data_IF_770380040825
#
_entry.id   IF_770380040825
#
_cell.length_a   1.000
_cell.length_b   1.000
_cell.length_c   1.000
_cell.angle_alpha   90.00
_cell.angle_beta   90.00
_cell.angle_gamma   90.00
#
_symmetry.space_group_name_H-M   'P 1'
#
loop_
_entity.id
_entity.type
_entity.pdbx_description
1 polymer ?
#
# COMPACT_ATOMS: atom_id res chain seq x y z
N UNK A 1 -15.21 -1.51 13.22
CA UNK A 1 -14.89 -0.16 13.05
C UNK A 1 -16.55 0.21 11.69
N UNK A 2 -16.99 0.70 12.29
CA UNK A 2 -18.64 0.78 10.99
C UNK A 2 -18.12 2.57 10.71
N UNK A 3 -17.86 2.55 9.84
CA UNK A 3 -18.00 3.82 9.58
C UNK A 3 -17.40 3.72 7.66
N UNK A 4 -17.46 4.90 7.28
CA UNK A 4 -17.03 5.22 5.76
C UNK A 4 -15.33 5.02 5.69
N UNK A 5 -14.80 4.10 4.75
CA UNK A 5 -13.37 4.70 3.91
C UNK A 5 -13.19 4.53 3.49
N UNK A 6 -11.99 5.37 2.76
CA UNK A 6 -11.62 5.64 1.37
C UNK A 6 -10.54 4.62 1.04
N UNK A 7 -10.25 3.95 -0.13
CA UNK A 7 -8.93 3.05 -0.84
C UNK A 7 -8.32 4.10 -1.36
N UNK A 8 -7.09 4.54 -0.81
CA UNK A 8 -5.83 4.52 -1.63
C UNK A 8 -5.00 4.49 -1.39
N UNK A 9 -3.83 4.57 -2.68
CA UNK A 9 -2.38 4.34 -3.08
C UNK A 9 -1.81 5.59 -3.13
N UNK A 10 -0.37 5.39 -2.90
CA UNK A 10 0.54 6.46 -3.40
C UNK A 10 0.63 6.83 -4.71
N UNK A 11 1.33 7.69 -5.38
CA UNK A 11 2.01 7.99 -6.93
C UNK A 11 3.62 7.16 -7.23
N UNK A 12 3.75 7.18 -5.83
CA UNK A 12 5.13 6.49 -6.12
C UNK A 12 5.08 4.76 -5.97
N UNK A 13 4.06 4.49 -5.30
CA UNK A 13 3.12 2.78 -5.20
C UNK A 13 3.11 2.19 -6.44
N UNK A 14 2.06 3.40 -7.27
CA UNK A 14 1.60 3.51 -8.60
C UNK A 14 2.92 2.94 -9.77
N UNK A 15 3.62 4.01 -9.46
CA UNK A 15 5.18 4.36 -10.44
C UNK A 15 6.23 2.67 -10.09
N UNK A 16 5.81 2.35 -8.94
CA UNK A 16 6.64 1.18 -8.79
C UNK A 16 5.85 0.12 -9.42
N UNK A 17 4.29 -0.09 -9.33
CA UNK A 17 3.79 -1.11 -9.69
C UNK A 17 4.35 -1.31 -11.47
N UNK A 18 3.73 -0.05 -12.08
CA UNK A 18 4.67 0.37 -13.51
C UNK A 18 5.71 -0.08 -13.60
N UNK A 19 6.52 0.24 -13.01
CA UNK A 19 8.10 -0.65 -13.37
C UNK A 19 7.76 -2.23 -13.07
N UNK A 20 7.35 -2.56 -12.13
CA UNK A 20 7.31 -4.39 -11.92
C UNK A 20 6.58 -4.58 -13.04
N UNK A 21 5.33 -3.93 -13.88
CA UNK A 21 4.95 -4.12 -15.18
C UNK A 21 5.97 -4.65 -16.22
N UNK A 22 6.55 -3.51 -16.51
CA UNK A 22 7.56 -3.22 -17.71
C UNK A 22 8.53 -3.96 -17.48
N UNK A 23 9.44 -4.33 -16.58
CA UNK A 23 10.69 -5.11 -16.07
C UNK A 23 10.80 -6.16 -15.89
N UNK A 24 9.28 -7.40 -16.12
CA UNK A 24 9.01 -8.31 -15.65
C UNK A 24 8.32 -9.14 -16.62
N UNK A 25 8.35 -10.48 -16.54
CA UNK A 25 7.52 -11.45 -17.42
C UNK A 25 6.98 -12.60 -16.26
N UNK A 26 6.16 -13.23 -17.28
CA UNK A 26 5.12 -14.32 -16.03
C UNK A 26 4.72 -13.64 -14.96
N UNK A 27 4.41 -14.68 -14.21
CA UNK A 27 3.26 -14.19 -12.89
C UNK A 27 3.44 -12.99 -12.30
N UNK A 28 4.51 -12.42 -12.10
CA UNK A 28 5.22 -11.28 -11.77
C UNK A 28 4.71 -10.08 -12.43
N UNK A 29 4.87 -9.78 -13.96
CA UNK A 29 3.88 -9.18 -14.80
C UNK A 29 2.45 -9.29 -15.04
N UNK A 30 1.94 -10.59 -14.90
CA UNK A 30 0.72 -11.08 -14.74
C UNK A 30 -0.01 -10.19 -13.05
N UNK A 31 0.56 -10.15 -12.09
CA UNK A 31 0.49 -9.55 -11.00
C UNK A 31 0.55 -8.07 -10.81
N UNK A 32 1.35 -7.41 -12.01
CA UNK A 32 1.76 -5.83 -11.66
C UNK A 32 0.11 -5.43 -12.63
N UNK A 33 0.00 -6.21 -13.99
CA UNK A 33 -1.07 -5.92 -14.28
C UNK A 33 -2.60 -5.66 -13.95
N UNK A 34 -2.95 -7.05 -12.53
CA UNK A 34 -4.11 -6.51 -12.52
C UNK A 34 -3.94 -5.96 -11.74
N UNK A 35 -2.87 -5.72 -10.40
CA UNK A 35 -2.80 -4.71 -9.38
C UNK A 35 -3.34 -3.33 -10.08
N UNK A 36 -2.65 -3.18 -11.12
CA UNK A 36 -2.83 -1.90 -11.78
C UNK A 36 -4.28 -1.66 -12.22
N UNK A 37 -5.03 -2.50 -12.70
CA UNK A 37 -6.31 -2.68 -12.76
C UNK A 37 -7.10 -2.26 -11.89
N UNK A 38 -6.85 -3.29 -10.56
CA UNK A 38 -7.55 -2.63 -9.17
C UNK A 38 -7.17 -1.42 -8.51
N UNK A 39 -6.29 -0.73 -8.79
CA UNK A 39 -5.97 0.72 -8.57
C UNK A 39 -7.23 1.59 -9.52
N UNK A 40 -7.70 1.26 -10.48
CA UNK A 40 -8.65 2.53 -10.94
C UNK A 40 -9.76 2.40 -9.82
N UNK A 41 -9.68 1.59 -8.60
CA UNK A 41 -10.93 1.62 -7.55
C UNK A 41 -10.78 2.38 -6.77
N UNK A 42 -9.34 2.86 -6.86
CA UNK A 42 -8.36 3.28 -5.50
C UNK A 42 -8.62 5.15 -5.94
N UNK A 43 -8.31 6.05 -4.84
CA UNK A 43 -7.59 7.00 -4.77
C UNK A 43 -6.12 7.28 -5.21
N UNK A 44 -5.68 8.32 -5.93
CA UNK A 44 -4.02 8.02 -6.17
C UNK A 44 -4.00 9.29 -5.45
N UNK A 45 -3.17 8.92 -4.31
CA UNK A 45 -2.99 10.29 -3.45
C UNK A 45 -1.37 10.57 -3.63
N UNK A 46 -0.82 12.01 -3.97
CA UNK A 46 0.67 12.46 -4.06
C UNK A 46 1.21 12.84 -2.61
N UNK A 47 2.64 12.64 -2.68
CA UNK A 47 2.69 12.90 -1.58
C UNK A 47 4.95 13.35 -2.12
N UNK A 48 5.17 13.91 -1.62
CA UNK A 48 6.55 14.25 -1.99
C UNK A 48 7.79 13.01 -1.43
N UNK A 49 7.49 12.57 -1.53
CA UNK A 49 8.45 10.94 -1.40
C UNK A 49 8.36 10.44 -2.41
N UNK A 50 9.74 9.91 -3.46
CA UNK A 50 9.97 9.24 -4.47
C UNK A 50 10.17 7.61 -4.48
N UNK A 51 10.42 7.11 -3.08
CA UNK A 51 10.19 6.10 -2.52
C UNK A 51 8.83 5.33 -2.30
N UNK A 52 8.78 4.11 -2.58
CA UNK A 52 7.19 3.92 -2.53
C UNK A 52 6.93 3.28 -1.06
N UNK A 53 7.68 3.37 -0.74
CA UNK A 53 7.70 2.50 1.34
C UNK A 53 7.77 3.74 2.33
N UNK A 54 8.51 4.72 1.73
CA UNK A 54 8.81 5.99 2.82
C UNK A 54 6.92 6.89 2.25
N UNK A 55 6.94 6.92 1.04
CA UNK A 55 5.76 7.85 0.70
C UNK A 55 4.42 6.78 1.53
N UNK A 56 4.44 6.04 2.10
CA UNK A 56 3.44 5.15 2.55
C UNK A 56 3.43 5.73 4.20
N UNK A 57 4.68 5.40 4.40
CA UNK A 57 4.83 5.97 6.41
C UNK A 57 4.80 7.51 6.14
N UNK A 58 5.28 8.51 5.30
CA UNK A 58 4.78 9.76 4.88
C UNK A 58 3.30 10.02 5.44
N UNK A 59 2.45 9.49 4.08
CA UNK A 59 1.01 9.84 4.11
C UNK A 59 0.50 9.07 5.81
N UNK A 60 0.77 8.43 5.87
CA UNK A 60 0.25 7.84 7.46
C UNK A 60 0.65 8.87 8.49
N UNK A 61 1.25 9.23 8.64
CA UNK A 61 2.19 10.52 9.54
C UNK A 61 1.28 11.23 9.42
N UNK A 62 1.12 11.97 8.45
CA UNK A 62 -0.11 13.12 8.09
C UNK A 62 -1.00 12.90 8.32
N UNK A 63 -1.60 12.13 7.70
CA UNK A 63 -3.58 11.21 8.37
C UNK A 63 -3.49 10.39 9.27
N UNK A 64 -3.61 10.73 10.36
CA UNK A 64 -3.73 9.83 11.68
C UNK A 64 -4.39 9.22 11.78
N UNK A 65 -6.03 8.74 10.89
CA UNK A 65 -6.68 8.29 10.67
C UNK A 65 -6.66 7.15 9.83
N UNK A 66 -5.45 7.18 8.74
CA UNK A 66 -4.70 6.20 7.96
C UNK A 66 -4.52 4.67 8.55
N UNK A 67 -5.28 3.61 8.03
CA UNK A 67 -5.00 1.98 8.69
C UNK A 67 -3.76 1.97 7.07
N UNK A 68 -2.76 1.14 7.22
CA UNK A 68 -1.74 1.02 6.17
C UNK A 68 -1.90 -0.26 6.01
N UNK A 69 -2.47 -1.38 5.08
CA UNK A 69 -2.66 -2.79 4.70
C UNK A 69 -1.28 -2.79 4.00
N UNK A 70 -0.45 -3.99 4.85
CA UNK A 70 0.91 -3.86 3.73
C UNK A 70 1.11 -5.87 4.30
N UNK A 71 2.03 -5.98 3.43
CA UNK A 71 2.42 -7.68 3.64
C UNK A 71 3.68 -7.62 4.23
N UNK A 72 4.05 -6.71 3.83
CA UNK A 72 5.50 -6.40 3.79
C UNK A 72 6.08 -6.37 5.63
N UNK A 73 7.05 -7.17 6.03
CA UNK A 73 7.96 -7.13 7.35
C UNK A 73 8.12 -6.03 7.96
N UNK A 74 9.08 -5.64 7.31
CA UNK A 74 10.06 -4.74 7.12
C UNK A 74 9.69 -3.18 7.54
N UNK A 75 8.46 -3.03 6.42
CA UNK A 75 7.16 -1.83 7.15
C UNK A 75 6.92 -1.84 7.88
N UNK A 76 5.56 -3.22 7.95
CA UNK A 76 5.28 -3.12 9.50
C UNK A 76 5.78 -2.98 10.28
N UNK A 77 7.00 -3.02 10.23
CA UNK A 77 7.78 -2.91 11.27
C UNK A 77 8.37 -1.46 11.80
N UNK A 78 8.72 -0.78 10.60
CA UNK A 78 8.41 0.55 10.56
C UNK A 78 7.26 1.64 11.08
N UNK A 79 6.21 0.80 10.81
CA UNK A 79 4.76 2.05 10.59
C UNK A 79 4.49 1.60 12.33
N UNK A 80 4.75 0.83 13.00
CA UNK A 80 4.97 0.29 14.41
C UNK A 80 5.24 1.08 15.10
N UNK A 81 7.17 0.96 15.18
CA UNK A 81 7.75 2.01 15.53
C UNK A 81 7.41 3.42 15.76
N UNK A 82 6.81 4.10 14.44
CA UNK A 82 5.75 5.20 14.52
C UNK A 82 4.58 5.38 15.54
N UNK A 83 4.01 4.24 15.86
CA UNK A 83 2.81 4.67 16.62
C UNK A 83 1.61 4.18 15.09
N UNK A 84 2.10 4.17 14.06
CA UNK A 84 0.75 3.78 13.04
C UNK A 84 -0.21 2.50 12.72
N UNK A 85 -1.18 2.42 12.49
CA UNK A 85 -2.11 1.61 12.49
C UNK A 85 -1.62 0.82 11.16
N UNK A 86 -1.53 -0.54 11.25
CA UNK A 86 -0.97 -1.26 10.14
C UNK A 86 -1.78 -2.64 10.66
N UNK A 87 -2.13 -3.23 9.49
CA UNK A 87 -3.02 -4.73 9.06
C UNK A 87 -1.75 -5.24 8.00
N UNK A 88 -2.10 -6.57 7.59
CA UNK A 88 -1.67 -7.38 7.16
C UNK A 88 -3.12 -8.33 6.28
N UNK A 89 -2.89 -9.06 5.03
CA UNK A 89 -3.75 -10.11 4.84
C UNK A 89 -3.50 -11.15 5.30
N UNK A 90 -3.87 -12.14 6.12
CA UNK A 90 -3.73 -13.57 6.41
C UNK A 90 -3.94 -14.52 5.20
N UNK A 91 -3.00 -15.95 5.71
CA UNK A 91 -3.41 -17.03 4.57
C UNK A 91 -4.99 -17.37 4.62
N UNK A 92 -5.87 -17.32 4.99
CA UNK A 92 -7.22 -17.82 4.90
C UNK A 92 -8.02 -15.94 4.18
N UNK A 93 -7.09 -15.14 3.76
CA UNK A 93 -7.88 -14.00 3.36
C UNK A 93 -8.72 -12.68 4.12
N UNK A 94 -8.08 -12.96 5.51
CA UNK A 94 -8.91 -12.30 6.49
C UNK A 94 -7.69 -10.80 6.76
N UNK A 95 -8.28 -9.41 6.78
CA UNK A 95 -7.25 -8.38 7.35
C UNK A 95 -6.95 -8.91 8.36
N UNK A 96 -6.06 -8.34 9.46
CA UNK A 96 -5.44 -8.66 10.45
C UNK A 96 -5.30 -7.33 10.85
N UNK A 97 -5.76 -7.01 12.17
CA UNK A 97 -5.14 -5.70 12.94
C UNK A 97 -3.62 -6.57 13.76
N UNK A 98 -2.55 -5.25 13.04
CA UNK A 98 -1.01 -5.70 13.57
C UNK A 98 -0.96 -4.83 15.07
#
# INVERSE_FOLDING_TARGET
MDGPYELCVTDAVKKELINLRESNIGKKKLGARLGLRLLEKFSIVSTPCTSADESIVWFAKSYPKTIVVTGDKALRKTLKTHGLRVASLSKDGRIVFN
#
